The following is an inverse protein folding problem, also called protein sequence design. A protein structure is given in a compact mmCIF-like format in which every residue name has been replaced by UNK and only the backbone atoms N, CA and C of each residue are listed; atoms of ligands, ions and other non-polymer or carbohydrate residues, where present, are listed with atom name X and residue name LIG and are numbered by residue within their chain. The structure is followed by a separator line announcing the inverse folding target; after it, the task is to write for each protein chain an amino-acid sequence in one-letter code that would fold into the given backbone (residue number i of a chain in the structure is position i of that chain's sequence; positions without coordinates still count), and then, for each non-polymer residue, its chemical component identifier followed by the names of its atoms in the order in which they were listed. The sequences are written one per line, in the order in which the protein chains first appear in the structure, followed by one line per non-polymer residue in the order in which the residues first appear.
data_IF_682203951962
#
_entry.id   IF_682203951962
#
_cell.length_a   1.000
_cell.length_b   1.000
_cell.length_c   1.000
_cell.angle_alpha   90.00
_cell.angle_beta   90.00
_cell.angle_gamma   90.00
#
_symmetry.space_group_name_H-M   'P 1'
#
loop_
_entity.id
_entity.type
_entity.pdbx_description
1 polymer ?
#
# COMPACT_ATOMS: atom_id res chain seq x y z
N UNK A 1 -26.33 7.50 -11.97
CA UNK A 1 -26.36 7.73 -13.11
C UNK A 1 -25.67 6.54 -13.76
N UNK A 2 -26.25 5.81 -15.26
CA UNK A 2 -25.97 4.45 -15.58
C UNK A 2 -24.76 4.11 -15.64
N UNK A 3 -23.73 5.21 -16.16
CA UNK A 3 -22.19 4.82 -16.36
C UNK A 3 -21.77 4.48 -14.85
N UNK A 4 -22.13 5.07 -14.05
CA UNK A 4 -21.56 4.58 -12.56
C UNK A 4 -22.03 2.88 -12.38
N UNK A 5 -23.16 2.36 -12.88
CA UNK A 5 -23.35 1.08 -11.98
C UNK A 5 -22.75 0.33 -13.48
N UNK A 6 -22.55 0.80 -14.81
CA UNK A 6 -21.96 0.32 -15.63
C UNK A 6 -20.32 -0.20 -15.47
N UNK A 7 -19.88 1.34 -14.79
CA UNK A 7 -18.43 1.05 -14.30
C UNK A 7 -18.38 -0.39 -13.52
N UNK A 8 -19.03 -0.42 -12.74
CA UNK A 8 -19.05 -1.00 -11.12
C UNK A 8 -19.64 -2.24 -11.64
N UNK A 9 -19.91 -2.62 -12.58
CA UNK A 9 -20.33 -3.54 -13.57
C UNK A 9 -19.20 -4.38 -14.16
N UNK A 10 -19.07 -3.81 -15.28
CA UNK A 10 -17.64 -4.23 -15.63
C UNK A 10 -16.24 -4.30 -14.76
N UNK A 11 -15.72 -3.73 -13.73
CA UNK A 11 -14.58 -3.51 -12.79
C UNK A 11 -15.00 -4.99 -12.63
N UNK A 12 -16.35 -5.65 -12.12
CA UNK A 12 -16.46 -6.56 -11.14
C UNK A 12 -16.51 -7.89 -12.04
N UNK A 13 -17.03 -8.16 -13.39
CA UNK A 13 -16.75 -9.00 -14.73
C UNK A 13 -15.00 -9.26 -14.86
N UNK A 14 -14.57 -8.20 -14.63
CA UNK A 14 -12.99 -8.32 -15.00
C UNK A 14 -12.47 -8.60 -13.91
N UNK A 15 -12.43 -8.35 -12.54
CA UNK A 15 -12.00 -9.13 -11.59
C UNK A 15 -12.05 -10.21 -11.67
N UNK A 16 -13.13 -10.73 -11.64
CA UNK A 16 -13.59 -11.97 -12.02
C UNK A 16 -12.84 -12.98 -12.91
N UNK A 17 -12.76 -12.44 -14.36
CA UNK A 17 -11.70 -13.07 -15.60
C UNK A 17 -10.36 -12.86 -14.81
N UNK A 18 -9.91 -11.67 -14.16
CA UNK A 18 -8.21 -11.77 -13.59
C UNK A 18 -8.65 -12.72 -12.63
N UNK A 19 -9.31 -13.17 -11.78
CA UNK A 19 -9.20 -14.57 -10.75
C UNK A 19 -9.09 -15.49 -11.49
N UNK A 20 -10.04 -15.78 -12.13
CA UNK A 20 -9.65 -17.11 -12.90
C UNK A 20 -8.89 -16.98 -13.76
N UNK A 21 -8.57 -16.22 -14.57
CA UNK A 21 -6.99 -16.52 -15.48
C UNK A 21 -5.81 -16.52 -14.34
N UNK A 22 -5.73 -15.70 -13.24
CA UNK A 22 -4.75 -16.08 -12.26
C UNK A 22 -4.38 -17.30 -11.11
N UNK A 23 -5.93 -17.09 -11.03
CA UNK A 23 -5.68 -18.61 -10.48
C UNK A 23 -5.68 -20.39 -11.71
N UNK A 24 -5.48 -20.15 -12.84
CA UNK A 24 -5.43 -21.14 -13.50
C UNK A 24 -3.98 -21.27 -14.03
N UNK A 25 -3.42 -20.03 -14.06
CA UNK A 25 -1.57 -19.29 -13.72
C UNK A 25 -1.11 -20.11 -13.18
N UNK A 26 -1.59 -20.30 -11.62
CA UNK A 26 -1.16 -20.48 -10.42
C UNK A 26 -0.59 -21.49 -10.48
N UNK A 27 -1.68 -22.66 -10.37
CA UNK A 27 -2.20 -23.67 -10.58
C UNK A 27 -1.17 -24.57 -11.72
N UNK A 28 -1.24 -24.49 -13.02
CA UNK A 28 -0.82 -24.56 -14.19
C UNK A 28 0.75 -24.35 -13.78
N UNK A 29 1.35 -23.38 -13.16
CA UNK A 29 3.20 -23.06 -13.12
C UNK A 29 3.77 -24.18 -11.72
N UNK A 30 2.82 -24.69 -11.36
CA UNK A 30 3.26 -26.28 -10.10
C UNK A 30 3.73 -25.05 -9.06
N UNK A 31 3.12 -23.69 -8.23
CA UNK A 31 3.55 -23.17 -7.23
C UNK A 31 3.44 -24.04 -5.84
N UNK A 32 2.20 -25.06 -6.41
CA UNK A 32 1.75 -25.35 -5.20
C UNK A 32 2.50 -26.99 -5.00
N UNK A 33 3.77 -27.36 -5.82
CA UNK A 33 4.22 -28.27 -5.90
C UNK A 33 3.71 -29.26 -6.89
N UNK A 34 4.45 -30.49 -6.86
CA UNK A 34 4.14 -31.63 -7.58
C UNK A 34 2.53 -32.27 -6.97
N UNK A 35 1.74 -32.34 -7.49
CA UNK A 35 0.41 -32.20 -7.41
C UNK A 35 -0.70 -33.42 -8.83
N UNK A 36 -1.03 -33.68 -8.10
CA UNK A 36 -1.70 -34.43 -9.15
C UNK A 36 -3.22 -33.76 -10.05
N UNK A 37 -3.60 -34.01 -11.41
CA UNK A 37 -4.37 -33.18 -12.10
C UNK A 37 -5.40 -33.20 -11.04
N UNK A 38 -6.07 -34.17 -10.44
CA UNK A 38 -7.34 -33.81 -9.55
C UNK A 38 -7.42 -32.76 -8.64
N UNK A 39 -5.95 -32.61 -7.98
CA UNK A 39 -5.94 -32.06 -6.87
C UNK A 39 -5.59 -30.14 -7.32
N UNK A 40 -4.64 -30.38 -8.67
CA UNK A 40 -4.95 -29.15 -9.29
C UNK A 40 -6.07 -28.40 -9.67
N UNK A 41 -7.29 -29.32 -10.34
CA UNK A 41 -8.44 -28.83 -10.05
C UNK A 41 -9.25 -28.60 -9.08
N UNK A 42 -9.58 -29.27 -8.17
CA UNK A 42 -9.58 -28.65 -6.79
C UNK A 42 -9.06 -27.97 -6.44
N UNK A 43 -7.62 -27.56 -6.04
CA UNK A 43 -6.76 -26.11 -5.83
C UNK A 43 -7.36 -24.73 -7.02
N UNK A 44 -8.18 -25.22 -8.14
CA UNK A 44 -8.37 -24.32 -9.14
C UNK A 44 -9.47 -23.35 -8.50
N UNK A 45 -10.40 -24.47 -8.52
CA UNK A 45 -11.92 -24.46 -7.94
C UNK A 45 -11.84 -23.96 -6.27
N UNK A 46 -10.75 -23.93 -5.50
CA UNK A 46 -11.01 -23.14 -4.43
C UNK A 46 -10.18 -21.93 -4.07
N UNK A 47 -9.68 -21.61 -5.07
CA UNK A 47 -9.08 -20.26 -5.79
C UNK A 47 -10.02 -19.39 -5.98
N UNK A 48 -10.66 -19.58 -7.21
CA UNK A 48 -11.96 -19.22 -7.60
C UNK A 48 -12.69 -18.64 -6.78
N UNK A 49 -13.22 -19.62 -6.09
CA UNK A 49 -14.20 -19.34 -5.03
C UNK A 49 -13.80 -18.44 -4.02
N UNK A 50 -12.78 -18.83 -3.37
CA UNK A 50 -12.16 -17.94 -2.15
C UNK A 50 -12.21 -16.64 -2.98
N UNK A 51 -11.79 -16.10 -4.11
CA UNK A 51 -11.43 -14.93 -4.80
C UNK A 51 -12.85 -14.44 -4.87
N UNK A 52 -14.29 -15.21 -5.41
CA UNK A 52 -15.47 -14.83 -5.34
C UNK A 52 -16.07 -14.37 -4.04
N UNK A 53 -15.64 -15.11 -3.22
CA UNK A 53 -16.17 -14.73 -1.77
C UNK A 53 -15.05 -13.16 -1.16
N UNK A 54 -14.03 -12.79 -1.15
CA UNK A 54 -13.58 -11.85 -0.83
C UNK A 54 -14.31 -10.35 -1.70
N UNK A 55 -14.32 -10.64 -3.34
CA UNK A 55 -15.08 -9.40 -3.85
C UNK A 55 -16.34 -9.18 -3.27
N UNK A 56 -17.14 -10.27 -2.87
CA UNK A 56 -18.60 -10.21 -2.80
C UNK A 56 -18.82 -9.58 -0.76
N UNK A 57 -17.41 -9.82 0.07
CA UNK A 57 -17.32 -9.04 0.98
C UNK A 57 -16.93 -7.66 0.67
N UNK A 58 -16.02 -7.36 0.03
CA UNK A 58 -15.63 -6.05 -0.26
C UNK A 58 -16.81 -5.18 -1.14
N UNK A 59 -18.30 -5.96 -1.39
CA UNK A 59 -18.84 -5.25 -1.82
C UNK A 59 -20.26 -5.20 -0.85
N UNK A 60 -20.10 -6.23 0.25
CA UNK A 60 -20.70 -6.27 1.64
C UNK A 60 -20.57 -5.25 2.64
N UNK A 61 -19.36 -4.26 2.40
CA UNK A 61 -18.92 -3.32 3.16
C UNK A 61 -19.08 -2.23 2.87
N UNK A 62 -18.92 -1.98 1.06
CA UNK A 62 -19.45 -1.10 0.67
C UNK A 62 -20.86 -0.58 0.60
N UNK A 63 -21.75 -1.34 0.45
CA UNK A 63 -23.17 -1.31 0.21
C UNK A 63 -23.43 -0.23 1.63
N UNK A 64 -22.73 -0.42 3.01
CA UNK A 64 -23.00 0.21 3.84
C UNK A 64 -22.93 -0.64 5.27
N UNK A 65 -22.90 -1.81 5.27
CA UNK A 65 -22.60 -2.98 6.21
C UNK A 65 -21.71 -2.48 7.31
N UNK A 66 -20.56 -1.67 6.52
CA UNK A 66 -19.13 -1.26 7.28
C UNK A 66 -18.67 -0.01 6.98
N UNK A 67 -17.32 0.39 7.05
CA UNK A 67 -17.01 1.50 7.63
C UNK A 67 -15.89 1.28 5.94
N UNK A 68 -16.30 2.27 5.67
CA UNK A 68 -14.91 2.55 4.13
C UNK A 68 -14.79 1.03 3.68
N UNK A 69 -13.99 0.79 3.00
CA UNK A 69 -13.54 -0.58 1.75
C UNK A 69 -13.47 -1.39 2.10
N UNK A 70 -13.93 -2.53 2.01
CA UNK A 70 -13.36 -3.81 2.13
C UNK A 70 -11.86 -4.42 1.96
N UNK A 71 -11.91 -3.87 0.90
CA UNK A 71 -10.06 -3.83 0.78
C UNK A 71 -9.14 -3.55 1.47
N UNK A 72 -9.35 -2.15 2.20
CA UNK A 72 -9.15 -1.63 3.21
C UNK A 72 -8.79 -2.20 4.59
N UNK A 73 -9.78 -2.73 5.07
CA UNK A 73 -10.17 -3.60 6.19
C UNK A 73 -9.21 -4.80 5.84
N UNK A 74 -9.28 -5.49 4.75
CA UNK A 74 -8.48 -7.08 4.73
C UNK A 74 -6.75 -6.23 4.67
N UNK A 75 -6.33 -5.35 4.22
CA UNK A 75 -5.06 -4.58 4.37
C UNK A 75 -4.60 -4.59 6.03
N UNK A 76 -5.41 -3.74 6.19
CA UNK A 76 -5.27 -3.51 7.93
C UNK A 76 -4.84 -4.84 8.89
N UNK A 77 -6.21 -5.82 8.69
CA UNK A 77 -6.21 -7.13 9.41
C UNK A 77 -4.69 -7.88 9.10
N UNK A 78 -4.61 -7.97 7.78
CA UNK A 78 -3.17 -8.60 7.72
C UNK A 78 -1.82 -8.48 7.69
N UNK A 79 -1.79 -6.92 7.54
CA UNK A 79 -0.77 -6.24 8.64
C UNK A 79 -0.48 -6.08 10.05
N UNK A 80 -1.28 -6.08 10.62
CA UNK A 80 -1.91 -6.13 12.19
C UNK A 80 -1.66 -7.27 12.80
N UNK A 81 -2.08 -8.93 12.04
CA UNK A 81 -1.84 -10.07 12.04
C UNK A 81 -0.04 -10.16 11.79
N UNK A 82 0.54 -9.55 11.13
CA UNK A 82 1.37 -9.86 10.65
C UNK A 82 2.65 -9.23 11.94
N UNK A 83 2.22 -8.17 12.20
CA UNK A 83 2.80 -7.74 13.89
C UNK A 83 2.65 -8.57 14.63
N UNK A 84 1.61 -8.72 14.85
CA UNK A 84 0.79 -10.03 16.28
C UNK A 84 1.89 -10.96 16.31
N UNK A 85 2.03 -11.38 15.02
CA UNK A 85 2.66 -12.98 14.84
C UNK A 85 4.63 -12.88 15.12
N UNK A 86 4.79 -11.36 14.33
CA UNK A 86 6.11 -11.10 14.96
C UNK A 86 6.40 -10.88 16.16
N UNK A 87 5.38 -10.15 17.05
CA UNK A 87 5.72 -9.78 18.36
C UNK A 87 5.25 -10.94 19.43
N UNK A 88 4.85 -11.97 19.44
CA UNK A 88 4.17 -13.05 20.26
C UNK A 88 3.86 -14.35 19.75
N UNK A 89 4.41 -14.83 18.37
CA UNK A 89 4.15 -15.95 17.84
C UNK A 89 5.11 -16.91 19.29
N UNK A 90 4.71 -18.33 19.54
CA UNK A 90 5.60 -18.88 20.56
C UNK A 90 6.72 -19.97 19.78
N UNK A 91 6.07 -20.15 18.79
CA UNK A 91 7.20 -21.21 17.85
C UNK A 91 8.68 -20.94 17.94
N UNK A 92 8.72 -21.96 18.08
CA UNK A 92 10.23 -22.26 18.79
C UNK A 92 11.30 -22.21 17.42
N UNK A 93 12.31 -21.58 16.94
CA UNK A 93 13.35 -21.46 15.98
C UNK A 93 13.83 -22.97 16.11
N UNK A 94 14.96 -23.50 14.60
CA UNK A 94 15.79 -24.56 15.11
C UNK A 94 17.06 -23.77 15.83
N UNK A 95 17.56 -22.56 16.07
CA UNK A 95 18.18 -22.01 16.94
C UNK A 95 17.85 -21.82 18.29
N UNK A 96 17.18 -22.52 19.04
CA UNK A 96 16.42 -22.66 20.12
C UNK A 96 15.23 -21.29 20.48
N UNK A 97 15.68 -20.38 19.84
CA UNK A 97 14.91 -18.72 20.40
C UNK A 97 13.84 -18.96 19.77
N UNK A 98 12.51 -18.21 20.50
CA UNK A 98 11.55 -17.98 19.86
C UNK A 98 11.05 -16.99 18.93
N UNK A 99 10.41 -17.56 18.28
CA UNK A 99 10.29 -16.53 16.88
C UNK A 99 9.15 -15.02 17.31
N UNK A 100 8.76 -14.72 18.08
CA UNK A 100 8.10 -13.63 19.02
C UNK A 100 8.50 -12.90 19.45
N UNK A 101 9.47 -11.49 19.36
CA UNK A 101 10.16 -11.07 19.31
C UNK A 101 10.24 -10.95 21.28
N UNK A 102 9.41 -10.73 21.85
CA UNK A 102 8.78 -10.21 23.37
C UNK A 102 9.06 -11.03 24.11
N UNK A 103 8.74 -12.60 23.22
CA UNK A 103 8.69 -14.00 24.37
C UNK A 103 10.75 -14.58 23.83
N UNK A 104 11.26 -13.88 22.84
CA UNK A 104 12.68 -13.96 22.45
C UNK A 104 13.33 -13.06 23.74
N UNK A 105 13.19 -11.64 23.40
CA UNK A 105 13.52 -10.85 24.20
C UNK A 105 13.76 -11.13 26.37
N UNK A 106 12.36 -11.91 26.66
CA UNK A 106 12.56 -12.63 28.04
C UNK A 106 13.37 -13.88 27.94
N UNK A 107 13.30 -14.92 26.99
CA UNK A 107 14.46 -15.94 26.86
C UNK A 107 15.35 -15.53 27.07
N UNK A 108 16.01 -14.75 26.32
CA UNK A 108 16.98 -13.80 26.11
C UNK A 108 17.81 -13.35 27.22
N UNK A 109 17.07 -12.66 27.96
CA UNK A 109 17.45 -12.02 28.65
C UNK A 109 17.38 -12.64 30.40
N UNK A 110 16.77 -13.70 30.41
CA UNK A 110 17.19 -14.68 31.11
C UNK A 110 18.19 -15.67 31.46
N UNK A 111 18.79 -15.54 29.69
CA UNK A 111 20.11 -16.78 29.59
C UNK A 111 21.30 -16.14 29.43
N UNK A 112 21.17 -14.41 29.16
CA UNK A 112 22.30 -13.46 29.54
C UNK A 112 22.93 -13.19 28.24
N UNK A 113 22.36 -13.94 26.65
CA UNK A 113 23.14 -13.00 25.55
C UNK A 113 21.92 -12.61 24.66
N UNK A 114 21.94 -11.24 25.10
CA UNK A 114 20.82 -10.12 23.95
C UNK A 114 21.43 -10.06 22.62
N UNK A 115 23.18 -10.33 22.55
CA UNK A 115 23.60 -9.94 21.38
C UNK A 115 23.30 -10.80 20.02
N UNK A 116 22.35 -12.16 20.46
CA UNK A 116 22.16 -12.90 19.55
C UNK A 116 20.49 -12.78 19.16
N UNK A 117 19.50 -11.30 19.43
CA UNK A 117 18.67 -10.87 19.10
C UNK A 117 18.37 -9.50 18.29
N UNK A 118 19.83 -9.13 18.18
CA UNK A 118 19.57 -7.60 17.90
C UNK A 118 19.73 -7.46 16.18
N UNK A 119 20.26 -8.51 15.48
CA UNK A 119 20.33 -8.75 14.26
C UNK A 119 20.26 -10.11 13.87
N UNK A 120 19.25 -10.90 13.60
CA UNK A 120 19.16 -12.19 13.31
C UNK A 120 19.34 -12.47 11.76
N UNK A 121 20.46 -13.92 11.97
CA UNK A 121 19.79 -14.27 10.30
C UNK A 121 19.13 -14.76 9.92
N UNK A 122 18.40 -14.80 8.62
CA UNK A 122 17.04 -15.44 8.30
C UNK A 122 16.23 -14.92 8.12
N UNK A 123 16.29 -13.51 8.89
CA UNK A 123 14.71 -12.13 8.53
C UNK A 123 13.92 -12.58 9.64
N UNK A 124 13.76 -13.01 10.66
CA UNK A 124 13.02 -13.05 11.57
C UNK A 124 12.89 -12.16 12.55
N UNK A 125 12.03 -11.73 13.15
CA UNK A 125 12.16 -10.72 13.99
C UNK A 125 13.03 -10.38 14.94
N UNK A 126 13.63 -9.29 14.80
CA UNK A 126 14.90 -8.78 15.44
C UNK A 126 14.29 -7.43 16.37
N UNK A 127 15.44 -6.95 17.26
CA UNK A 127 15.44 -6.09 18.24
C UNK A 127 15.39 -4.93 17.18
N UNK A 128 16.14 -4.60 16.33
CA UNK A 128 16.52 -3.48 15.29
C UNK A 128 14.94 -3.29 14.66
N UNK A 129 14.64 -4.41 13.80
CA UNK A 129 13.12 -4.31 13.36
C UNK A 129 11.77 -3.82 14.06
N UNK A 130 12.02 -4.21 15.73
CA UNK A 130 11.17 -3.88 16.41
C UNK A 130 10.88 -2.28 16.90
N UNK A 131 12.07 -1.77 17.19
CA UNK A 131 12.54 -0.26 17.08
C UNK A 131 12.25 0.37 16.64
N UNK A 132 12.66 0.02 15.23
CA UNK A 132 12.15 0.79 13.71
C UNK A 132 10.83 0.78 13.38
N UNK A 133 10.12 -0.95 14.10
CA UNK A 133 8.59 -0.17 13.90
C UNK A 133 7.78 0.94 14.42
N UNK A 134 8.27 0.68 15.81
CA UNK A 134 7.67 1.70 16.85
C UNK A 134 7.85 3.50 16.24
N UNK A 135 9.41 3.52 15.71
CA UNK A 135 9.80 5.31 15.45
C UNK A 135 9.13 5.25 14.12
N UNK A 136 9.06 3.69 12.73
CA UNK A 136 8.66 4.96 11.59
C UNK A 136 6.71 4.37 11.84
N UNK A 137 6.11 3.90 12.78
CA UNK A 137 4.71 4.31 13.25
C UNK A 137 4.34 5.94 13.69
N UNK A 138 5.18 6.56 15.02
CA UNK A 138 5.69 7.60 15.10
C UNK A 138 5.61 8.63 13.92
N UNK A 139 6.61 8.36 13.54
CA UNK A 139 7.03 9.26 11.98
C UNK A 139 6.20 9.64 11.03
N UNK A 140 5.16 8.33 10.52
CA UNK A 140 4.40 8.05 9.60
C UNK A 140 2.58 8.90 10.15
N UNK A 141 2.46 8.86 11.36
CA UNK A 141 1.48 9.49 12.49
C UNK A 141 1.65 10.56 12.32
N UNK A 142 3.13 11.40 12.22
CA UNK A 142 3.34 12.75 12.14
C UNK A 142 3.26 13.27 11.04
N UNK A 143 3.58 12.72 9.86
CA UNK A 143 3.81 12.97 8.48
C UNK A 143 2.33 13.20 7.72
N UNK A 144 1.51 11.87 8.41
CA UNK A 144 -0.01 12.24 8.07
C UNK A 144 -0.70 12.97 8.55
N UNK A 145 -0.22 13.38 9.57
CA UNK A 145 -0.83 14.91 9.99
C UNK A 145 -0.37 16.79 9.36
N UNK A 146 0.79 16.45 8.58
CA UNK A 146 1.22 17.71 7.79
C UNK A 146 0.15 18.09 7.02
N UNK A 147 -0.53 19.06 7.09
CA UNK A 147 -1.20 19.91 6.36
C UNK A 147 -0.78 21.19 5.40
N UNK A 148 -0.63 21.24 4.13
CA UNK A 148 -0.56 22.75 4.05
C UNK A 148 -1.86 23.57 3.41
N UNK A 149 -2.11 24.72 4.25
CA UNK A 149 -3.37 25.59 4.45
C UNK A 149 -3.44 26.73 3.33
N UNK A 150 -4.42 26.67 2.35
CA UNK A 150 -3.98 27.73 1.18
C UNK A 150 -5.61 29.11 1.50
N UNK A 151 -4.90 29.88 2.22
CA UNK A 151 -5.79 31.00 2.27
C UNK A 151 -6.89 31.21 1.37
N UNK A 152 -8.38 31.04 1.82
CA UNK A 152 -9.49 31.45 1.01
C UNK A 152 -10.65 32.24 1.43
N UNK A 153 -11.05 33.11 0.91
CA UNK A 153 -12.45 33.42 1.81
C UNK A 153 -13.45 33.89 0.98
N UNK A 154 -14.64 33.90 1.61
CA UNK A 154 -15.66 33.93 1.54
C UNK A 154 -16.25 34.94 0.46
N UNK A 155 -17.05 35.00 -0.63
CA UNK A 155 -17.07 36.02 -1.95
C UNK A 155 -18.34 37.19 -1.32
N UNK A 156 -19.12 36.34 -0.41
CA UNK A 156 -20.10 37.13 -0.06
C UNK A 156 -20.37 37.63 1.33
N UNK A 157 -19.24 37.17 2.42
CA UNK A 157 -18.85 37.92 3.72
C UNK A 157 -17.97 37.99 3.22
N UNK A 158 -17.65 40.22 3.90
CA UNK A 158 -16.53 40.66 3.22
C UNK A 158 -15.82 40.17 4.69
N UNK A 159 -14.35 39.87 4.68
CA UNK A 159 -13.52 39.79 6.06
C UNK A 159 -13.54 38.00 7.07
N UNK A 160 -14.64 37.83 6.10
CA UNK A 160 -14.39 35.88 6.46
C UNK A 160 -13.29 35.47 5.70
N UNK A 161 -11.96 35.12 6.72
CA UNK A 161 -11.11 34.32 6.00
C UNK A 161 -11.25 32.90 6.42
N UNK A 162 -11.23 32.09 5.86
CA UNK A 162 -10.86 30.59 6.00
C UNK A 162 -10.05 30.60 5.08
N UNK A 163 -9.15 28.18 5.66
CA UNK A 163 -8.42 28.27 5.15
C UNK A 163 -8.76 26.85 4.73
N UNK A 164 -8.49 26.79 3.81
CA UNK A 164 -8.67 25.28 2.48
C UNK A 164 -7.12 24.25 3.09
N UNK A 165 -7.21 23.19 3.84
CA UNK A 165 -6.17 22.60 4.54
C UNK A 165 -5.90 21.57 3.31
N UNK A 166 -4.69 21.44 2.69
CA UNK A 166 -4.71 19.97 1.67
C UNK A 166 -3.28 19.23 2.49
N UNK A 167 -3.53 17.87 3.25
CA UNK A 167 -2.98 16.75 3.35
C UNK A 167 -1.49 17.24 2.63
N UNK A 168 -0.33 16.70 3.44
CA UNK A 168 0.64 16.57 1.93
C UNK A 168 1.00 15.01 1.72
N UNK A 169 0.34 13.89 2.21
CA UNK A 169 0.06 13.17 1.67
C UNK A 169 -1.61 13.17 0.67
N UNK A 170 -1.59 13.87 -0.14
CA UNK A 170 -2.88 14.43 -1.13
C UNK A 170 -3.43 13.34 -1.67
N UNK A 171 -2.95 12.66 -2.27
CA UNK A 171 -3.33 11.25 -3.15
C UNK A 171 -3.70 10.23 -2.47
N UNK A 172 -3.30 10.12 -0.89
CA UNK A 172 -3.17 9.00 -0.29
C UNK A 172 -2.83 7.91 -0.72
N UNK A 173 -2.84 6.51 -0.08
CA UNK A 173 -2.30 5.34 -0.44
C UNK A 173 -1.79 4.64 -1.56
N UNK A 174 -3.20 5.19 -2.33
CA UNK A 174 -3.36 4.68 -3.83
C UNK A 174 -2.53 4.17 -4.28
N UNK A 175 -1.75 5.27 -4.94
CA UNK A 175 -0.51 5.34 -6.00
C UNK A 175 0.77 4.35 -5.63
N UNK A 176 0.86 4.16 -4.23
CA UNK A 176 1.89 2.81 -3.73
C UNK A 176 1.39 1.46 -4.01
N UNK A 177 0.30 1.37 -3.93
CA UNK A 177 -0.34 0.07 -3.97
C UNK A 177 -0.63 -0.30 -5.58
N UNK A 178 -0.72 0.59 -6.08
CA UNK A 178 -0.19 0.52 -7.47
C UNK A 178 0.93 0.48 -8.10
N UNK A 179 1.90 0.86 -7.58
CA UNK A 179 3.39 0.56 -7.60
C UNK A 179 3.71 -0.39 -7.22
N UNK A 180 3.00 -0.94 -6.28
CA UNK A 180 3.37 -2.32 -5.63
C UNK A 180 2.81 -3.72 -6.37
N UNK A 181 1.34 -3.30 -7.03
CA UNK A 181 0.78 -4.33 -7.81
C UNK A 181 1.09 -4.37 -9.07
N UNK A 182 2.09 -3.79 -9.53
CA UNK A 182 2.92 -3.94 -11.27
C UNK A 182 4.28 -4.02 -10.30
N UNK A 183 4.82 -4.44 -9.63
CA UNK A 183 5.91 -5.04 -9.06
C UNK A 183 5.76 -6.39 -8.77
N UNK A 184 5.02 -6.61 -8.05
CA UNK A 184 4.50 -8.38 -7.49
C UNK A 184 4.08 -8.92 -8.92
N UNK A 185 3.31 -8.44 -9.89
CA UNK A 185 2.36 -8.49 -11.16
C UNK A 185 4.12 -9.35 -11.75
N UNK A 186 4.87 -8.08 -12.22
CA UNK A 186 6.10 -8.18 -12.47
C UNK A 186 6.94 -9.66 -12.42
N UNK A 187 6.83 -9.82 -10.99
CA UNK A 187 7.98 -11.29 -10.29
C UNK A 187 7.04 -12.44 -10.84
N UNK A 188 5.63 -12.32 -10.10
CA UNK A 188 4.80 -13.55 -10.47
C UNK A 188 4.65 -13.56 -11.88
N UNK A 189 4.12 -12.69 -12.60
CA UNK A 189 4.26 -13.39 -14.37
C UNK A 189 5.83 -13.90 -15.00
N UNK A 190 6.96 -13.06 -14.58
CA UNK A 190 7.84 -13.67 -14.53
C UNK A 190 8.24 -14.69 -14.19
N UNK A 191 8.04 -15.34 -12.94
CA UNK A 191 8.33 -16.42 -12.26
C UNK A 191 7.24 -17.71 -13.10
N UNK A 192 5.77 -16.92 -13.52
CA UNK A 192 4.87 -17.92 -14.15
C UNK A 192 5.51 -18.28 -15.64
N UNK A 193 6.21 -17.58 -16.18
CA UNK A 193 6.80 -17.86 -17.61
C UNK A 193 8.00 -18.70 -17.84
N UNK A 194 8.93 -17.98 -16.17
CA UNK A 194 10.12 -18.92 -16.13
C UNK A 194 10.23 -20.31 -16.08
N UNK A 195 9.09 -20.80 -15.19
CA UNK A 195 8.84 -22.28 -14.82
C UNK A 195 8.74 -22.82 -16.17
N UNK A 196 7.73 -22.29 -16.83
CA UNK A 196 7.45 -23.11 -18.25
C UNK A 196 8.29 -22.76 -19.65
N UNK A 197 8.94 -21.75 -19.68
CA UNK A 197 9.56 -21.73 -20.95
C UNK A 197 10.76 -21.66 -20.69
N UNK A 198 11.85 -21.03 -19.78
CA UNK A 198 12.73 -20.73 -19.57
C UNK A 198 13.47 -21.53 -18.08
N UNK A 199 13.60 -22.74 -17.39
CA UNK A 199 13.80 -23.23 -16.32
C UNK A 199 15.40 -23.42 -16.46
N UNK A 200 15.80 -23.24 -17.34
CA UNK A 200 17.27 -23.48 -17.19
C UNK A 200 18.43 -22.21 -17.49
N UNK A 201 17.31 -20.84 -17.43
CA UNK A 201 17.69 -19.77 -17.89
C UNK A 201 18.84 -19.18 -18.88
N UNK A 202 18.18 -20.02 -20.02
CA UNK A 202 18.96 -20.51 -21.18
C UNK A 202 18.43 -19.27 -22.17
N UNK A 203 17.36 -18.75 -22.06
CA UNK A 203 17.14 -17.67 -22.98
C UNK A 203 17.24 -16.23 -23.01
N UNK A 204 18.27 -15.62 -23.49
CA UNK A 204 18.37 -13.79 -23.16
C UNK A 204 17.25 -12.65 -23.40
N UNK A 205 16.16 -12.88 -23.92
CA UNK A 205 15.36 -11.83 -23.70
C UNK A 205 14.48 -12.60 -22.38
N UNK A 206 13.89 -13.87 -21.98
CA UNK A 206 13.07 -14.41 -20.59
C UNK A 206 14.25 -13.86 -20.05
N UNK A 207 15.20 -14.47 -19.77
CA UNK A 207 16.26 -13.51 -18.48
C UNK A 207 16.62 -12.06 -18.21
N UNK A 208 15.87 -11.05 -19.37
CA UNK A 208 15.39 -9.85 -18.62
C UNK A 208 14.49 -9.21 -18.09
N UNK A 209 13.47 -10.28 -17.88
CA UNK A 209 12.08 -10.03 -17.47
C UNK A 209 12.85 -10.41 -16.18
N UNK A 210 13.12 -11.65 -15.88
CA UNK A 210 13.76 -12.09 -14.48
C UNK A 210 14.49 -13.64 -14.58
N UNK A 211 15.41 -13.89 -14.06
CA UNK A 211 15.98 -14.80 -14.17
C UNK A 211 15.94 -15.65 -12.53
N UNK A 212 15.48 -16.89 -11.82
CA UNK A 212 14.82 -17.34 -11.17
C UNK A 212 15.39 -18.26 -10.40
N UNK A 213 15.80 -18.91 -9.17
CA UNK A 213 16.29 -20.20 -8.98
C UNK A 213 15.15 -20.72 -8.01
N UNK A 214 15.07 -21.69 -7.40
CA UNK A 214 13.99 -22.63 -6.57
C UNK A 214 15.03 -22.96 -5.30
N UNK A 215 15.04 -21.54 -4.10
CA UNK A 215 15.81 -22.33 -3.24
C UNK A 215 15.19 -23.35 -2.53
N UNK A 216 16.03 -24.65 -2.43
CA UNK A 216 15.55 -25.64 -1.74
C UNK A 216 15.29 -25.51 -0.05
N UNK A 217 16.29 -24.55 1.04
CA UNK A 217 15.67 -24.40 1.74
C UNK A 217 14.75 -23.26 2.06
N UNK A 218 14.11 -22.27 1.74
CA UNK A 218 13.02 -21.43 1.89
C UNK A 218 12.02 -22.32 1.05
N UNK A 219 11.75 -23.34 -0.11
CA UNK A 219 10.61 -23.64 -0.54
C UNK A 219 10.37 -22.89 -1.51
N UNK A 220 10.86 -21.91 -1.80
CA UNK A 220 10.20 -20.35 -2.49
C UNK A 220 11.46 -20.18 -3.46
N UNK A 221 10.79 -19.79 -4.75
CA UNK A 221 11.17 -19.21 -6.42
C UNK A 221 12.33 -17.57 -5.57
N UNK A 222 13.02 -17.83 -5.74
CA UNK A 222 14.12 -16.60 -5.67
C UNK A 222 14.18 -15.74 -6.85
N UNK A 223 14.11 -14.71 -7.16
CA UNK A 223 14.68 -13.57 -8.54
C UNK A 223 16.21 -13.62 -8.21
N UNK A 224 16.86 -14.31 -9.20
CA UNK A 224 18.82 -13.57 -8.90
C UNK A 224 19.21 -12.80 -10.09
N UNK A 225 18.07 -12.38 -10.80
CA UNK A 225 18.56 -11.53 -12.14
C UNK A 225 17.61 -11.43 -12.81
N UNK A 226 17.61 -9.94 -13.85
CA UNK A 226 16.41 -9.44 -14.06
C UNK A 226 15.84 -8.28 -14.12
N UNK A 227 14.82 -8.19 -14.21
CA UNK A 227 14.05 -7.04 -13.74
C UNK A 227 13.41 -6.96 -13.05
N UNK A 228 12.92 -8.43 -12.48
CA UNK A 228 12.17 -9.13 -11.46
C UNK A 228 13.27 -8.93 -10.23
N UNK A 229 14.73 -8.78 -10.07
CA UNK A 229 15.59 -9.07 -8.86
C UNK A 229 15.43 -7.27 -8.55
N UNK A 230 15.43 -6.29 -8.87
CA UNK A 230 15.42 -4.98 -8.80
C UNK A 230 14.21 -4.72 -8.18
N UNK A 231 12.99 -5.13 -9.32
CA UNK A 231 11.69 -4.85 -8.83
C UNK A 231 11.41 -5.57 -7.22
N UNK A 232 11.57 -6.59 -6.57
CA UNK A 232 11.51 -7.30 -5.34
C UNK A 232 12.97 -6.69 -4.09
N UNK A 233 12.45 -5.28 -3.66
CA UNK A 233 13.45 -5.17 -2.90
C UNK A 233 14.17 -6.21 -1.92
N UNK A 234 15.14 -5.84 -1.52
CA UNK A 234 15.75 -6.46 -0.16
C UNK A 234 15.24 -6.24 1.47
N UNK A 235 15.13 -7.49 2.37
CA UNK A 235 13.97 -6.82 3.58
C UNK A 235 15.47 -7.06 4.01
N UNK A 236 15.82 -5.92 5.42
CA UNK A 236 16.29 -6.11 6.23
C UNK A 236 17.75 -5.93 6.01
N UNK A 237 18.85 -5.12 7.35
CA UNK A 237 19.90 -4.78 6.88
C UNK A 237 20.92 -5.26 5.90
N UNK A 238 21.24 -6.71 6.63
CA UNK A 238 22.21 -7.66 6.17
C UNK A 238 21.94 -7.75 4.47
N UNK A 239 20.73 -8.20 3.98
CA UNK A 239 20.59 -7.98 2.44
C UNK A 239 21.37 -6.42 1.88
N UNK A 240 20.43 -5.80 2.57
CA UNK A 240 21.04 -4.34 1.45
C UNK A 240 22.77 -3.85 2.09
N UNK A 241 23.23 -4.75 2.71
CA UNK A 241 24.84 -4.59 3.01
C UNK A 241 25.65 -5.35 2.08
N UNK A 242 24.98 -6.66 1.55
CA UNK A 242 25.17 -8.12 0.75
C UNK A 242 25.14 -7.04 -0.70
N UNK A 243 23.93 -6.80 -0.97
CA UNK A 243 24.34 -6.06 -2.28
C UNK A 243 23.24 -4.59 -1.85
N UNK A 244 23.76 -3.52 -2.26
CA UNK A 244 23.68 -2.01 -1.90
C UNK A 244 23.27 -1.58 -3.15
N UNK A 245 23.55 -2.30 -4.19
CA UNK A 245 23.57 -1.67 -5.82
C UNK A 245 21.80 -2.12 -5.93
N UNK A 246 21.26 -3.30 -5.65
CA UNK A 246 20.12 -3.45 -5.31
C UNK A 246 18.87 -3.12 -4.49
N UNK A 247 19.59 -2.49 -4.01
CA UNK A 247 18.67 -1.60 -2.42
C UNK A 247 18.74 -0.60 -3.48
N UNK A 248 19.46 0.54 -3.79
CA UNK A 248 19.36 1.83 -4.39
C UNK A 248 18.39 1.80 -5.46
N UNK A 249 18.67 0.53 -6.59
CA UNK A 249 17.56 0.30 -7.73
C UNK A 249 16.63 0.42 -7.80
N UNK A 250 15.93 -0.73 -6.40
CA UNK A 250 14.75 -0.85 -5.93
C UNK A 250 14.24 0.37 -5.54
N UNK A 251 14.69 1.03 -4.52
CA UNK A 251 14.22 2.51 -3.85
C UNK A 251 14.09 3.40 -4.97
N UNK A 252 15.09 3.78 -5.92
CA UNK A 252 14.89 4.88 -6.92
C UNK A 252 13.17 4.09 -8.03
N UNK A 253 13.83 3.08 -8.48
CA UNK A 253 12.14 2.42 -9.09
C UNK A 253 11.06 2.28 -8.60
N UNK A 254 10.87 2.39 -7.03
CA UNK A 254 10.22 2.61 -6.25
C UNK A 254 9.33 3.74 -5.94
N UNK A 255 9.97 4.54 -5.83
CA UNK A 255 9.99 6.34 -6.03
C UNK A 255 9.54 7.04 -7.27
N UNK A 256 10.12 6.15 -8.10
CA UNK A 256 9.94 6.93 -9.63
C UNK A 256 8.31 6.93 -9.93
N UNK A 257 7.73 5.20 -9.87
CA UNK A 257 6.12 4.98 -9.73
C UNK A 257 5.75 5.54 -9.11
N UNK A 258 5.71 5.72 -7.86
CA UNK A 258 5.12 6.45 -6.42
C UNK A 258 4.65 7.26 -7.04
N UNK A 259 5.40 8.18 -7.47
CA UNK A 259 5.43 9.70 -8.19
C UNK A 259 4.53 9.75 -9.31
N UNK A 260 4.86 8.68 -10.36
CA UNK A 260 4.07 8.71 -11.47
C UNK A 260 2.61 8.04 -11.51
N UNK A 261 2.11 7.00 -10.57
CA UNK A 261 0.85 7.11 -10.48
C UNK A 261 0.70 8.02 -9.39
N UNK A 262 1.19 8.65 -8.43
CA UNK A 262 0.54 9.48 -7.69
C UNK A 262 0.32 11.13 -8.49
N UNK A 263 0.63 11.33 -9.78
CA UNK A 263 0.00 12.19 -11.26
C UNK A 263 -1.27 11.87 -11.55
N UNK A 264 -1.12 10.38 -12.01
CA UNK A 264 -2.14 9.84 -12.56
C UNK A 264 -3.48 9.60 -11.44
N UNK A 265 -2.81 9.39 -10.67
CA UNK A 265 -4.22 9.40 -9.93
C UNK A 265 -5.01 10.39 -9.48
N UNK A 266 -4.53 11.60 -9.22
CA UNK A 266 -4.65 12.85 -8.82
C UNK A 266 -5.95 13.29 -10.39
N UNK A 267 -5.54 12.82 -11.78
CA UNK A 267 -6.09 13.31 -12.74
C UNK A 267 -7.02 12.66 -13.06
N UNK A 268 -7.27 11.36 -12.00
CA UNK A 268 -8.44 10.35 -12.04
C UNK A 268 -9.75 9.77 -11.19
N UNK A 269 -8.74 10.60 -10.11
CA UNK A 269 -9.93 10.99 -9.06
C UNK A 269 -10.20 11.96 -8.53
N UNK A 270 -10.69 12.84 -9.95
CA UNK A 270 -11.09 13.94 -9.48
C UNK A 270 -10.56 15.19 -9.13
N UNK A 271 -9.30 15.01 -8.66
CA UNK A 271 -8.71 15.59 -7.65
C UNK A 271 -8.21 16.88 -8.28
N UNK A 272 -8.29 17.06 -9.71
CA UNK A 272 -7.30 17.76 -10.34
C UNK A 272 -7.72 19.41 -10.50
N UNK A 273 -7.00 19.96 -10.15
CA UNK A 273 -6.88 21.45 -9.63
C UNK A 273 -8.14 22.31 -10.23
N UNK A 274 -8.53 21.92 -11.66
CA UNK A 274 -9.33 22.79 -12.60
C UNK A 274 -10.77 22.13 -11.81
N UNK A 275 -11.23 21.16 -11.51
CA UNK A 275 -12.28 20.15 -10.72
C UNK A 275 -12.20 20.86 -9.28
N UNK A 276 -11.40 21.05 -8.39
CA UNK A 276 -11.43 21.25 -7.13
C UNK A 276 -11.52 23.45 -6.93
N UNK A 277 -11.08 23.75 -8.51
CA UNK A 277 -11.45 25.60 -8.44
C UNK A 277 -12.70 25.67 -8.44
N UNK A 278 -12.88 25.03 -9.77
CA UNK A 278 -14.70 24.76 -9.79
C UNK A 278 -15.73 24.61 -8.79
N UNK A 279 -15.56 23.64 -8.07
CA UNK A 279 -16.12 23.14 -6.39
C UNK A 279 -15.93 23.81 -5.63
N UNK A 280 -14.68 24.63 -5.84
CA UNK A 280 -14.86 26.53 -4.53
C UNK A 280 -15.29 27.51 -4.86
N UNK A 281 -15.74 27.59 -5.97
CA UNK A 281 -16.17 28.57 -6.19
C UNK A 281 -17.80 27.97 -6.76
N UNK A 282 -18.33 26.97 -6.65
CA UNK A 282 -19.82 26.59 -6.09
C UNK A 282 -19.99 26.29 -4.58
N UNK A 283 -19.03 26.19 -4.09
CA UNK A 283 -19.01 26.68 -2.94
C UNK A 283 -19.63 28.14 -2.38
N UNK A 284 -18.99 28.99 -2.95
CA UNK A 284 -19.04 30.72 -2.54
C UNK A 284 -17.57 30.95 -2.02
N UNK A 285 -16.76 30.63 -2.34
CA UNK A 285 -15.62 30.86 -1.68
C UNK A 285 -14.74 31.49 -3.42
N UNK A 286 -13.90 31.81 -2.85
CA UNK A 286 -12.59 33.00 -3.57
C UNK A 286 -11.08 32.93 -3.14
N UNK A 287 -10.59 32.96 -3.63
CA UNK A 287 -8.91 32.95 -3.25
C UNK A 287 -8.99 35.28 -3.11
N UNK A 288 -8.04 35.58 -2.16
CA UNK A 288 -8.03 36.78 -1.64
C UNK A 288 -7.07 37.77 -2.31
N UNK A 289 -7.58 38.65 -2.98
CA UNK A 289 -6.58 39.59 -3.75
C UNK A 289 -6.48 39.19 -5.60
N UNK A 290 -7.58 37.72 -5.90
CA UNK A 290 -7.95 37.28 -6.96
C UNK A 290 -9.40 37.89 -7.68
N UNK A 291 -9.58 37.89 -9.19
CA UNK A 291 -10.98 37.74 -9.43
C UNK A 291 -11.58 36.96 -9.56
N UNK A 292 -12.90 36.19 -9.39
CA UNK A 292 -13.06 35.26 -9.58
C UNK A 292 -13.82 34.52 -11.38
N UNK A 293 -12.13 34.20 -11.23
CA UNK A 293 -12.37 32.94 -12.64
C UNK A 293 -11.47 31.53 -12.00
N UNK A 294 -12.70 30.11 -12.66
CA UNK A 294 -11.97 28.96 -12.34
C UNK A 294 -10.73 28.90 -12.86
N UNK A 295 -10.05 29.64 -13.91
CA UNK A 295 -8.48 29.62 -14.59
C UNK A 295 -8.09 30.25 -13.63
N UNK A 296 -8.14 31.33 -12.83
CA UNK A 296 -6.99 31.75 -11.76
C UNK A 296 -6.70 31.05 -10.67
N UNK A 297 -8.03 30.75 -10.21
CA UNK A 297 -7.98 29.52 -9.06
C UNK A 297 -7.45 28.49 -9.08
N UNK A 298 -7.85 28.09 -10.20
CA UNK A 298 -6.73 26.71 -10.72
C UNK A 298 -5.30 27.10 -10.72
N UNK A 299 -4.96 27.79 -11.06
CA UNK A 299 -3.47 28.32 -11.53
C UNK A 299 -2.61 28.41 -10.11
N UNK A 300 -3.44 29.11 -9.54
CA UNK A 300 -2.93 28.79 -8.16
C UNK A 300 -2.90 27.73 -7.06
N UNK A 301 -4.18 27.05 -6.79
CA UNK A 301 -3.94 25.24 -6.29
C UNK A 301 -3.23 24.37 -7.47
N UNK A 302 -3.31 24.45 -8.25
CA UNK A 302 -1.74 23.61 -9.37
C UNK A 302 -1.13 23.50 -8.82
N UNK A 303 -0.17 25.20 -8.45
CA UNK A 303 1.34 24.70 -7.59
C UNK A 303 1.30 24.26 -6.32
N UNK A 304 0.32 24.25 -5.79
CA UNK A 304 0.22 23.17 -4.13
C UNK A 304 -0.10 22.17 -4.48
N UNK A 305 -1.28 21.64 -5.51
CA UNK A 305 -0.97 20.46 -5.86
C UNK A 305 -0.46 19.47 -6.51
N UNK A 306 0.00 19.97 -7.47
CA UNK A 306 1.55 19.52 -8.18
C UNK A 306 2.47 19.16 -7.18
N UNK A 307 2.98 20.17 -6.59
CA UNK A 307 4.01 20.23 -5.58
C UNK A 307 3.99 19.06 -4.28
N UNK A 308 2.54 18.88 -3.85
CA UNK A 308 2.58 18.01 -2.79
C UNK A 308 2.23 16.78 -3.35
N UNK A 309 1.54 16.58 -4.94
CA UNK A 309 1.48 15.21 -5.59
C UNK A 309 3.03 14.58 -5.35
N UNK A 310 4.06 15.41 -6.10
CA UNK A 310 5.27 15.03 -6.53
C UNK A 310 6.29 14.60 -5.08
N UNK A 311 5.75 15.35 -3.68
CA UNK A 311 6.29 15.58 -2.96
C UNK A 311 6.05 14.06 -1.80
N UNK A 312 4.48 14.09 -1.74
CA UNK A 312 3.86 12.94 -1.28
C UNK A 312 4.28 11.51 -2.12
N UNK A 313 4.29 11.25 -3.21
CA UNK A 313 4.57 10.21 -3.76
C UNK A 313 6.43 10.34 -3.79
N UNK A 314 7.36 11.01 -3.34
CA UNK A 314 8.78 10.82 -3.26
C UNK A 314 8.72 10.51 -1.55
N UNK A 315 8.06 10.86 -0.64
CA UNK A 315 8.16 10.71 0.95
C UNK A 315 7.57 9.37 1.39
N UNK A 316 6.28 8.82 0.15
CA UNK A 316 5.80 7.77 0.59
C UNK A 316 7.17 5.95 -0.33
N UNK A 317 7.40 6.96 -1.28
CA UNK A 317 8.57 6.09 -1.55
C UNK A 317 9.19 5.55 -1.12
N UNK A 318 10.10 6.78 -0.41
CA UNK A 318 11.45 6.61 0.05
C UNK A 318 11.03 6.01 1.63
N UNK A 319 9.98 6.84 2.25
CA UNK A 319 9.63 5.82 3.88
C UNK A 319 9.29 4.36 3.62
N UNK A 320 8.66 3.57 2.27
CA UNK A 320 8.08 2.30 2.12
C UNK A 320 9.69 1.43 2.19
N UNK A 321 10.23 2.46 1.47
CA UNK A 321 12.15 1.25 0.67
C UNK A 321 12.69 1.12 1.88
N UNK A 322 13.10 2.74 2.96
CA UNK A 322 13.71 2.57 3.73
C UNK A 322 13.12 1.31 4.99
N UNK A 323 11.62 1.67 4.96
CA UNK A 323 11.03 0.75 6.40
C UNK A 323 11.45 -0.77 6.10
N UNK A 324 11.46 -1.28 4.50
CA UNK A 324 12.00 -2.90 4.17
C UNK A 324 13.28 -2.79 4.36
N UNK A 325 13.96 -2.20 4.23
CA UNK A 325 15.72 -2.57 4.83
C UNK A 325 16.11 -2.48 6.10
N UNK A 326 14.73 -1.80 6.81
CA UNK A 326 15.30 -1.48 8.49
C UNK A 326 14.38 -3.02 8.79
N UNK A 327 13.73 -4.10 8.37
CA UNK A 327 12.78 -5.55 8.68
C UNK A 327 11.83 -4.58 9.62
N UNK A 328 10.90 -3.84 9.41
CA UNK A 328 10.10 -3.88 10.11
C UNK A 328 9.11 -4.28 10.22
N UNK A 329 8.33 -4.69 11.10
CA UNK A 329 6.99 -5.75 11.17
C UNK A 329 5.94 -5.68 10.05
N UNK A 330 5.36 -6.56 9.33
CA UNK A 330 4.07 -5.93 8.61
C UNK A 330 4.75 -5.38 7.23
N UNK A 331 5.79 -5.39 6.84
CA UNK A 331 6.29 -4.26 5.83
C UNK A 331 6.36 -3.12 5.85
N UNK A 332 7.50 -2.39 5.19
CA UNK A 332 7.27 -0.63 5.11
C UNK A 332 6.00 -0.21 4.91
N UNK A 333 5.63 -0.99 3.49
CA UNK A 333 4.33 -0.41 2.74
C UNK A 333 3.14 -0.52 3.30
N UNK A 334 2.92 -2.15 4.22
CA UNK A 334 1.40 -2.57 4.99
C UNK A 334 1.57 -1.41 6.18
N UNK A 335 2.63 -1.16 6.70
CA UNK A 335 2.07 -0.02 7.80
C UNK A 335 2.00 1.21 7.60
N UNK A 336 2.65 1.39 6.28
CA UNK A 336 2.17 3.11 5.46
C UNK A 336 0.26 3.08 5.31
N UNK A 337 0.01 2.01 4.69
CA UNK A 337 -0.98 1.57 4.06
C UNK A 337 -2.17 1.72 5.49
N UNK A 338 -1.94 1.00 6.17
CA UNK A 338 -2.27 0.25 7.42
C UNK A 338 -2.54 2.24 8.32
N UNK A 339 -1.65 3.04 8.22
CA UNK A 339 -2.06 4.33 8.98
C UNK A 339 -2.30 4.90 8.37
N UNK A 340 -2.90 5.10 7.03
CA UNK A 340 -2.98 6.23 6.18
C UNK A 340 -4.53 5.65 6.08
N UNK A 341 -5.14 4.60 6.29
CA UNK A 341 -6.13 4.17 6.11
C UNK A 341 -7.15 4.06 7.47
N UNK A 342 -5.97 4.02 9.00
CA UNK A 342 -6.65 4.32 10.11
C UNK A 342 -7.10 5.17 10.39
N UNK A 343 -6.27 6.64 9.37
CA UNK A 343 -6.23 7.84 9.71
C UNK A 343 -7.68 8.54 9.29
N UNK A 344 -8.19 7.67 7.33
CA UNK A 344 -9.08 7.93 6.93
C UNK A 344 -10.15 7.71 7.54
N UNK A 345 -10.11 6.59 8.57
CA UNK A 345 -11.46 5.92 9.18
C UNK A 345 -11.74 6.65 10.40
N UNK A 346 -10.23 7.03 11.08
CA UNK A 346 -10.93 7.87 12.83
C UNK A 346 -11.45 9.56 11.66
N UNK A 347 -10.91 10.02 10.38
CA UNK A 347 -11.74 11.53 10.44
C UNK A 347 -13.17 10.87 9.77
N UNK A 348 -13.44 9.51 9.40
CA UNK A 348 -14.57 8.91 8.84
C UNK A 348 -15.74 9.38 9.69
N UNK A 349 -15.35 8.51 10.77
CA UNK A 349 -15.95 8.11 12.18
C UNK A 349 -16.00 9.64 13.03
N UNK A 350 -15.34 10.83 13.25
CA UNK A 350 -15.71 11.78 13.90
C UNK A 350 -16.40 12.93 13.08
N UNK A 351 -16.45 12.61 11.39
CA UNK A 351 -17.57 13.12 10.71
C UNK A 351 -18.79 13.12 11.15
N UNK A 352 -18.89 11.59 11.33
CA UNK A 352 -20.33 11.06 11.33
C UNK A 352 -20.84 11.39 13.06
N UNK A 353 -19.69 10.82 13.36
CA UNK A 353 -20.04 11.64 15.13
C UNK A 353 -20.45 13.13 15.47
N UNK A 354 -19.93 13.87 14.65
CA UNK A 354 -20.06 15.39 14.28
C UNK A 354 -21.67 15.53 13.97
N UNK A 355 -22.07 14.63 12.88
CA UNK A 355 -23.09 14.38 12.62
C UNK A 355 -24.16 14.65 12.89
N UNK A 356 -24.30 13.31 13.99
CA UNK A 356 -25.00 12.86 15.11
C UNK A 356 -25.38 13.70 16.36
N UNK A 357 -24.54 14.29 16.58
CA UNK A 357 -23.92 14.90 18.32
C UNK A 357 -24.52 16.78 17.69
N UNK A 358 -24.59 17.11 16.38
CA UNK A 358 -25.17 18.36 16.35
C UNK A 358 -25.74 18.18 14.86
N UNK A 359 -27.19 17.98 14.80
CA UNK A 359 -27.80 17.57 13.92
C UNK A 359 -28.08 18.83 12.90
N UNK A 360 -28.29 20.12 13.56
CA UNK A 360 -28.19 21.49 13.16
C UNK A 360 -26.62 21.83 12.11
N UNK A 361 -26.06 21.58 12.66
CA UNK A 361 -24.62 21.57 11.62
C UNK A 361 -24.27 20.24 10.51
N UNK A 362 -24.96 19.56 10.36
CA UNK A 362 -25.31 18.37 9.97
C UNK A 362 -26.14 19.03 7.93
N UNK A 363 -26.91 19.68 8.62
CA UNK A 363 -27.75 20.45 7.46
C UNK A 363 -26.76 21.92 6.83
N UNK A 364 -26.13 22.04 7.41
CA UNK A 364 -25.37 23.31 7.12
C UNK A 364 -23.92 22.68 6.57
N UNK A 365 -23.36 21.28 6.65
CA UNK A 365 -22.42 20.71 6.10
C UNK A 365 -23.29 19.78 4.78
N UNK A 366 -24.28 19.87 4.55
CA UNK A 366 -24.70 19.33 2.83
C UNK A 366 -24.91 17.82 3.11
N UNK A 367 -25.38 17.28 4.00
CA UNK A 367 -25.92 16.08 3.84
C UNK A 367 -27.61 16.10 4.02
N UNK A 368 -27.71 15.57 2.34
CA UNK A 368 -29.42 15.50 2.06
C UNK A 368 -28.62 14.32 1.04
#
# INVERSE_FOLDING_TARGET
SEDRALFTSVSKIFAIIIAVFQGAAYVSAGFFGPTTETQNLAIFVQLVAATILIILLDELVQKGWGLGSGISLFIVAGVAEEIFVSLFSPIILPDEIYQGIILALFKTLVAGNIGAILIRAGGFPDLVGFISTIFLIGALIYIEAIRVEIPISYAKFQGYRAKYPVKLLYVSNVPIIFATTVFSNIFYLGSLVWSRFNPNNENVFLNLIGTYTFDQEAGTVVATGGLAYYVIGPRGLASVFEDPTRAVVHAGLLIMFAVLFAKFWVQISGLAPEKVAEQLISAGMQVPGFRRSPEIIASIIKKYIGTVTILGGLIIGTVASVADYLAVYGSGIGILLTIGILHQYYQLLVRERISEMYPALGKLLGSD
#
